data_IF_657083208884
#
_entry.id   IF_657083208884
#
_cell.length_a   1.000
_cell.length_b   1.000
_cell.length_c   1.000
_cell.angle_alpha   90.00
_cell.angle_beta   90.00
_cell.angle_gamma   90.00
#
_symmetry.space_group_name_H-M   'P 1'
#
loop_
_entity.id
_entity.type
_entity.pdbx_description
1 polymer ?
#
# COMPACT_ATOMS: atom_id res chain seq x y z
N UNK A 1 12.87 -44.75 47.34
CA UNK A 1 12.49 -44.31 48.55
C UNK A 1 12.53 -42.82 47.80
N UNK A 2 10.54 -42.31 47.45
CA UNK A 2 10.39 -41.70 48.48
C UNK A 2 10.44 -40.22 47.78
N UNK A 3 9.56 -39.34 47.78
CA UNK A 3 7.93 -38.53 47.71
C UNK A 3 7.43 -37.92 47.01
N UNK A 4 6.02 -38.31 46.52
CA UNK A 4 5.17 -37.16 45.62
C UNK A 4 5.38 -36.52 46.45
N UNK A 5 4.62 -35.03 46.45
CA UNK A 5 3.40 -34.13 46.43
C UNK A 5 3.55 -33.14 45.82
N UNK A 6 2.39 -32.09 45.25
CA UNK A 6 0.98 -32.63 45.22
C UNK A 6 0.47 -31.29 44.65
N UNK A 7 -0.86 -31.61 44.07
CA UNK A 7 -1.31 -30.28 43.48
C UNK A 7 -2.33 -29.60 44.07
N UNK A 8 -2.35 -27.81 43.39
CA UNK A 8 -3.06 -27.10 44.64
C UNK A 8 -3.63 -25.92 43.64
N UNK A 9 -4.92 -26.61 42.89
CA UNK A 9 -6.05 -25.65 43.37
C UNK A 9 -5.99 -24.19 42.54
N UNK A 10 -6.95 -24.32 41.58
CA UNK A 10 -7.10 -22.77 40.80
C UNK A 10 -8.79 -22.59 41.52
N UNK A 11 -9.42 -21.88 41.88
CA UNK A 11 -10.41 -21.63 42.18
C UNK A 11 -11.51 -20.74 41.29
N UNK A 12 -12.54 -21.80 41.28
CA UNK A 12 -13.74 -21.21 40.27
C UNK A 12 -14.19 -20.20 41.21
N UNK A 13 -14.90 -19.14 40.19
CA UNK A 13 -15.93 -18.16 40.87
C UNK A 13 -17.31 -18.38 40.62
N UNK A 14 -18.06 -18.09 41.75
CA UNK A 14 -19.58 -18.77 42.64
C UNK A 14 -20.22 -17.52 41.64
N UNK A 15 -21.93 -17.13 41.20
CA UNK A 15 -22.39 -16.57 40.61
C UNK A 15 -23.10 -15.80 41.67
N UNK A 16 -23.37 -14.28 41.57
CA UNK A 16 -24.15 -13.84 42.19
C UNK A 16 -25.55 -13.44 41.50
N UNK A 17 -26.07 -13.73 42.89
CA UNK A 17 -27.85 -13.71 42.74
C UNK A 17 -28.79 -12.37 42.30
N UNK A 18 -29.60 -12.69 41.62
CA UNK A 18 -30.65 -11.53 41.23
C UNK A 18 -31.31 -10.97 42.40
N UNK A 19 -31.21 -10.14 42.45
CA UNK A 19 -32.85 -8.89 43.04
C UNK A 19 -32.60 -7.55 43.44
N UNK A 20 -33.31 -6.37 42.49
CA UNK A 20 -34.38 -6.11 42.66
C UNK A 20 -34.73 -5.12 41.64
N UNK A 21 -35.68 -4.96 41.21
CA UNK A 21 -36.53 -3.84 40.52
C UNK A 21 -36.70 -2.52 41.61
N UNK A 22 -36.22 -1.38 40.30
CA UNK A 22 -37.90 -0.49 40.57
C UNK A 22 -37.33 0.91 40.04
N UNK A 23 -38.12 1.61 39.03
CA UNK A 23 -38.09 3.07 38.57
C UNK A 23 -37.42 3.01 36.98
N UNK A 24 -38.95 3.14 35.89
CA UNK A 24 -38.90 4.08 35.28
C UNK A 24 -38.74 5.07 34.72
N UNK A 25 -37.89 6.00 34.10
CA UNK A 25 -37.70 7.06 34.22
C UNK A 25 -37.55 7.19 32.62
N UNK A 26 -38.80 7.93 32.11
CA UNK A 26 -38.82 8.33 30.75
C UNK A 26 -38.04 9.57 30.54
N UNK A 27 -36.80 8.88 29.08
CA UNK A 27 -35.88 10.07 28.83
C UNK A 27 -35.94 9.85 27.02
N UNK A 28 -36.94 10.77 26.48
CA UNK A 28 -37.31 10.72 25.09
C UNK A 28 -35.79 10.89 24.55
N UNK A 29 -34.91 10.56 23.52
CA UNK A 29 -33.78 10.92 23.01
C UNK A 29 -33.98 11.89 22.18
N UNK A 30 -33.18 12.76 22.71
CA UNK A 30 -32.18 13.95 21.54
C UNK A 30 -32.12 13.87 20.42
N UNK A 31 -33.13 14.44 19.22
CA UNK A 31 -32.35 14.26 17.81
C UNK A 31 -31.00 14.43 17.52
N UNK A 32 -30.87 13.27 16.99
CA UNK A 32 -29.21 13.33 16.93
C UNK A 32 -28.74 15.28 15.79
N UNK A 33 -27.96 15.67 15.99
CA UNK A 33 -27.05 16.78 15.45
C UNK A 33 -26.90 16.12 13.61
N UNK A 34 -27.28 16.49 12.62
CA UNK A 34 -27.33 16.45 11.40
C UNK A 34 -25.86 16.83 10.95
N UNK A 35 -24.68 15.71 11.04
CA UNK A 35 -23.43 16.52 10.93
C UNK A 35 -23.67 16.95 8.66
N UNK A 36 -23.11 18.02 8.56
CA UNK A 36 -23.30 18.97 7.16
C UNK A 36 -22.47 17.95 6.44
N UNK A 37 -23.07 17.34 5.04
CA UNK A 37 -22.49 16.68 3.86
C UNK A 37 -21.23 17.35 3.62
N UNK A 38 -20.28 16.34 3.79
CA UNK A 38 -18.85 16.54 3.23
C UNK A 38 -19.03 16.45 2.09
N UNK A 39 -18.86 17.67 1.24
CA UNK A 39 -18.63 17.76 -0.17
C UNK A 39 -17.15 16.98 -0.30
N UNK A 40 -17.73 15.81 -0.93
CA UNK A 40 -16.94 15.47 -2.23
C UNK A 40 -16.72 16.19 -2.99
N UNK A 41 -15.42 16.86 -3.08
CA UNK A 41 -15.06 17.39 -4.51
C UNK A 41 -14.48 16.64 -5.38
N UNK A 42 -15.20 16.06 -6.04
CA UNK A 42 -14.84 15.30 -7.25
C UNK A 42 -13.83 16.34 -8.07
N UNK A 43 -12.48 16.23 -8.80
CA UNK A 43 -11.69 17.06 -9.23
C UNK A 43 -12.91 17.68 -10.21
N UNK A 44 -12.84 18.77 -10.09
CA UNK A 44 -13.74 19.40 -11.31
C UNK A 44 -12.58 19.62 -12.08
N UNK A 45 -12.67 19.00 -13.23
CA UNK A 45 -11.89 18.89 -14.77
C UNK A 45 -12.40 20.06 -15.27
N UNK A 46 -11.35 21.23 -14.82
CA UNK A 46 -11.08 22.97 -15.07
C UNK A 46 -10.65 22.78 -16.25
N UNK A 47 -11.50 22.68 -17.78
CA UNK A 47 -11.89 22.76 -18.80
C UNK A 47 -10.55 23.38 -19.55
N UNK A 48 -9.58 22.98 -19.57
CA UNK A 48 -8.27 23.28 -20.61
C UNK A 48 -8.75 22.71 -21.82
N UNK A 49 -9.04 23.87 -22.40
CA UNK A 49 -9.24 23.48 -23.96
C UNK A 49 -8.46 23.05 -24.92
N UNK A 50 -8.89 21.92 -25.76
CA UNK A 50 -8.06 20.66 -26.23
C UNK A 50 -6.90 21.24 -26.97
N UNK A 51 -7.02 22.84 -27.48
CA UNK A 51 -6.03 23.59 -28.36
C UNK A 51 -4.85 23.60 -27.41
N UNK A 52 -5.12 23.95 -25.79
CA UNK A 52 -4.17 24.21 -24.76
C UNK A 52 -3.47 22.93 -24.50
N UNK A 53 -3.75 21.80 -24.62
CA UNK A 53 -4.02 20.28 -24.01
C UNK A 53 -2.53 20.14 -25.48
N UNK A 54 -3.10 20.82 -26.46
CA UNK A 54 -1.77 20.24 -27.56
C UNK A 54 -0.85 20.91 -27.53
N UNK A 55 -0.73 22.29 -27.42
CA UNK A 55 0.04 23.01 -27.53
C UNK A 55 1.33 22.47 -25.92
N UNK A 56 0.64 22.32 -24.90
CA UNK A 56 1.81 21.76 -23.73
C UNK A 56 2.25 20.68 -24.08
N UNK A 57 1.56 19.67 -25.41
CA UNK A 57 1.85 18.44 -25.61
C UNK A 57 3.48 18.55 -26.61
N UNK A 58 3.14 19.23 -27.15
CA UNK A 58 4.17 19.93 -28.14
C UNK A 58 5.57 20.64 -27.26
N UNK A 59 5.49 21.48 -26.49
CA UNK A 59 6.19 22.04 -25.69
C UNK A 59 7.11 21.13 -24.48
N UNK A 60 6.13 20.71 -24.21
CA UNK A 60 6.89 19.20 -23.29
C UNK A 60 5.91 17.66 -23.15
N UNK A 61 6.78 17.58 -24.29
CA UNK A 61 6.54 15.71 -25.13
C UNK A 61 7.00 15.12 -23.82
N UNK A 62 5.37 13.89 -23.60
CA UNK A 62 5.84 12.96 -22.79
C UNK A 62 7.35 12.18 -22.93
N UNK A 63 7.89 12.16 -22.06
CA UNK A 63 9.33 10.59 -22.18
C UNK A 63 8.53 9.34 -21.72
N UNK A 64 9.65 8.54 -22.72
CA UNK A 64 9.50 6.86 -22.16
C UNK A 64 9.94 6.49 -20.46
N UNK A 65 9.00 6.14 -19.55
CA UNK A 65 9.95 5.54 -18.71
C UNK A 65 10.96 4.25 -18.73
N UNK A 66 10.97 4.24 -19.72
CA UNK A 66 12.28 2.52 -20.37
C UNK A 66 13.59 3.78 -20.99
N UNK A 67 13.12 4.28 -22.04
CA UNK A 67 14.17 4.73 -23.10
C UNK A 67 14.59 6.06 -22.45
N UNK A 68 13.92 7.04 -22.13
CA UNK A 68 13.61 8.37 -21.70
C UNK A 68 13.52 9.48 -23.25
N UNK A 69 13.45 8.62 -24.33
CA UNK A 69 13.27 9.45 -25.47
C UNK A 69 11.54 9.95 -25.43
N UNK A 70 11.44 11.10 -26.26
CA UNK A 70 9.80 10.99 -26.60
C UNK A 70 9.32 10.04 -27.13
N UNK A 71 8.29 9.96 -26.50
CA UNK A 71 7.21 8.50 -26.63
C UNK A 71 6.89 8.29 -28.23
N UNK A 72 6.90 7.37 -29.03
CA UNK A 72 5.78 7.14 -30.53
C UNK A 72 5.43 5.98 -29.91
N UNK A 73 3.98 5.98 -30.74
CA UNK A 73 3.08 7.09 -30.88
C UNK A 73 2.72 8.14 -30.18
N UNK A 74 2.70 9.24 -30.62
CA UNK A 74 2.39 10.66 -29.95
C UNK A 74 0.83 10.22 -29.30
N UNK A 75 0.50 10.49 -27.74
CA UNK A 75 -0.34 9.86 -26.84
C UNK A 75 -0.21 8.62 -25.96
N UNK A 76 0.43 7.74 -26.92
CA UNK A 76 0.98 6.94 -26.15
C UNK A 76 1.97 7.18 -24.25
N UNK A 77 1.76 6.65 -23.63
CA UNK A 77 2.59 6.54 -22.03
C UNK A 77 3.84 5.71 -22.50
N UNK A 78 3.93 4.87 -23.25
CA UNK A 78 5.19 4.23 -23.30
C UNK A 78 5.27 3.78 -24.68
N UNK A 79 6.45 3.73 -25.25
CA UNK A 79 7.14 3.52 -26.25
C UNK A 79 7.09 1.91 -26.36
N UNK A 80 6.22 0.75 -27.94
CA UNK A 80 5.75 -0.60 -27.80
C UNK A 80 7.38 -0.99 -27.45
N UNK A 81 8.03 -0.36 -28.02
CA UNK A 81 9.07 -1.62 -28.22
C UNK A 81 10.07 -1.64 -26.59
N UNK A 82 9.73 -0.48 -25.99
CA UNK A 82 10.16 0.02 -24.28
C UNK A 82 9.13 -1.28 -23.28
N UNK A 83 7.86 -1.35 -23.43
CA UNK A 83 6.77 -1.98 -23.01
C UNK A 83 7.61 -3.03 -23.17
N UNK A 84 7.84 -3.86 -24.10
CA UNK A 84 8.43 -5.54 -24.44
C UNK A 84 9.65 -5.76 -23.33
N UNK A 85 10.59 -4.83 -22.86
CA UNK A 85 11.67 -4.69 -22.31
C UNK A 85 11.14 -4.88 -20.77
N UNK A 86 9.82 -4.69 -20.38
CA UNK A 86 9.44 -4.55 -19.01
C UNK A 86 8.62 -6.05 -18.50
N UNK A 87 9.81 -6.61 -17.82
CA UNK A 87 9.23 -8.01 -16.65
C UNK A 87 8.22 -8.11 -15.96
N UNK A 88 7.16 -7.74 -16.63
CA UNK A 88 5.59 -7.78 -16.43
C UNK A 88 5.74 -9.58 -15.47
N UNK A 89 5.04 -9.96 -14.36
CA UNK A 89 5.40 -11.09 -13.54
C UNK A 89 3.76 -11.47 -14.18
N UNK A 90 3.73 -12.93 -14.26
CA UNK A 90 3.12 -13.83 -14.48
C UNK A 90 2.84 -15.09 -13.90
N UNK A 91 1.86 -15.49 -13.76
CA UNK A 91 1.72 -16.85 -13.06
C UNK A 91 2.15 -18.05 -13.32
N UNK A 92 3.11 -18.62 -12.55
CA UNK A 92 2.07 -19.03 -11.14
C UNK A 92 3.39 -18.13 -10.02
N UNK A 93 2.20 -17.42 -9.00
CA UNK A 93 3.07 -16.25 -8.16
C UNK A 93 2.75 -16.85 -6.83
N UNK A 94 4.05 -16.83 -5.92
CA UNK A 94 3.38 -16.64 -4.67
C UNK A 94 2.31 -15.76 -3.99
N UNK A 95 1.45 -16.96 -3.75
CA UNK A 95 0.23 -16.31 -2.79
C UNK A 95 0.17 -15.18 -1.92
N UNK A 96 1.11 -15.35 -1.04
CA UNK A 96 1.23 -14.40 0.12
C UNK A 96 2.31 -13.23 -0.80
N UNK A 97 3.25 -13.02 -1.32
CA UNK A 97 3.93 -12.29 -1.88
C UNK A 97 3.74 -11.38 -3.25
N UNK A 98 3.55 -12.56 -4.42
CA UNK A 98 3.19 -11.93 -5.37
C UNK A 98 4.33 -12.12 -6.32
N UNK A 99 5.46 -12.89 -5.72
CA UNK A 99 6.71 -13.11 -6.62
C UNK A 99 6.45 -14.07 -7.40
N UNK A 100 6.94 -14.24 -8.65
CA UNK A 100 7.11 -15.31 -9.16
C UNK A 100 7.72 -16.82 -8.96
N UNK A 101 7.00 -17.90 -8.80
CA UNK A 101 7.41 -19.39 -8.59
C UNK A 101 7.96 -20.05 -9.69
N UNK A 102 9.14 -20.30 -9.54
CA UNK A 102 9.56 -21.59 -10.72
C UNK A 102 9.11 -22.32 -10.76
N UNK A 103 8.18 -23.22 -9.60
CA UNK A 103 7.64 -25.00 -9.65
C UNK A 103 6.28 -24.35 -9.84
N UNK A 104 5.42 -25.06 -10.40
CA UNK A 104 4.15 -24.61 -11.05
C UNK A 104 3.13 -25.30 -9.74
N UNK A 105 3.54 -26.51 -9.36
CA UNK A 105 3.22 -27.04 -8.25
C UNK A 105 3.40 -26.86 -6.52
N UNK A 106 4.24 -25.23 -6.29
CA UNK A 106 4.31 -24.48 -5.10
C UNK A 106 3.41 -23.65 -5.03
N UNK A 107 2.75 -22.87 -4.34
CA UNK A 107 1.91 -22.33 -3.66
C UNK A 107 2.90 -20.37 -3.81
N UNK A 108 4.09 -21.08 -2.31
CA UNK A 108 4.69 -20.10 -1.75
C UNK A 108 6.08 -20.11 -2.35
N UNK A 109 7.12 -18.96 -2.20
CA UNK A 109 8.21 -18.93 -2.50
C UNK A 109 9.32 -18.70 -1.22
N UNK A 110 10.08 -19.49 -1.30
CA UNK A 110 10.87 -19.77 0.08
C UNK A 110 10.93 -18.48 1.25
N UNK A 111 10.75 -17.65 0.72
CA UNK A 111 10.95 -16.44 1.94
C UNK A 111 9.39 -16.63 2.64
N UNK A 112 8.39 -16.59 1.89
CA UNK A 112 6.78 -16.74 2.80
C UNK A 112 6.76 -17.92 3.20
N UNK A 113 7.42 -18.87 3.03
CA UNK A 113 7.42 -20.79 3.47
C UNK A 113 7.91 -20.26 4.91
N UNK A 114 8.74 -19.17 5.17
CA UNK A 114 10.21 -18.69 6.30
C UNK A 114 8.98 -18.12 7.33
N UNK A 115 8.53 -16.73 6.56
CA UNK A 115 7.56 -15.51 7.38
C UNK A 115 6.81 -15.80 6.75
N UNK A 116 5.79 -15.48 8.34
CA UNK A 116 4.20 -14.81 7.97
C UNK A 116 4.18 -13.49 7.89
N UNK A 117 3.58 -13.49 7.06
CA UNK A 117 2.66 -12.01 7.09
C UNK A 117 1.80 -11.72 7.82
N UNK A 118 1.07 -10.38 8.08
CA UNK A 118 0.18 -10.00 8.63
C UNK A 118 -0.84 -9.32 7.63
N UNK A 119 -0.51 -9.12 6.59
CA UNK A 119 -1.18 -8.73 5.12
C UNK A 119 -1.72 -10.20 4.62
N UNK A 120 -3.13 -10.02 3.73
CA UNK A 120 -3.60 -11.29 3.42
C UNK A 120 -2.57 -11.63 2.28
N UNK A 121 -2.51 -10.85 1.30
CA UNK A 121 -1.78 -10.82 0.10
C UNK A 121 -1.32 -9.44 -0.53
N UNK A 122 -0.08 -9.58 -1.25
CA UNK A 122 0.91 -9.07 -1.94
C UNK A 122 0.20 -8.71 -3.71
N UNK A 123 0.39 -7.98 -4.07
CA UNK A 123 0.48 -8.26 -5.80
C UNK A 123 1.79 -6.80 -6.24
N UNK A 124 2.52 -8.12 -7.09
CA UNK A 124 3.33 -6.66 -7.95
C UNK A 124 3.45 -6.69 -9.61
N UNK A 125 3.70 -5.67 -9.97
CA UNK A 125 3.16 -5.54 -11.35
C UNK A 125 4.50 -5.96 -12.53
N UNK A 126 5.44 -5.24 -12.19
CA UNK A 126 7.02 -6.06 -12.64
C UNK A 126 7.78 -6.76 -11.44
N UNK A 127 8.75 -7.79 -11.97
CA UNK A 127 10.39 -7.76 -11.83
C UNK A 127 11.00 -6.65 -11.42
N UNK A 128 11.83 -6.52 -10.83
CA UNK A 128 13.04 -5.61 -10.25
C UNK A 128 13.98 -6.27 -11.22
N UNK A 129 14.28 -5.55 -11.99
CA UNK A 129 15.42 -5.83 -13.09
C UNK A 129 16.32 -4.53 -13.45
N UNK A 130 17.23 -4.35 -14.10
CA UNK A 130 18.28 -3.69 -14.27
C UNK A 130 17.03 -2.23 -15.08
N UNK A 131 15.82 -2.76 -15.94
CA UNK A 131 14.90 -1.92 -16.54
C UNK A 131 14.39 -1.06 -15.94
N UNK A 132 13.89 -2.07 -14.63
CA UNK A 132 12.62 -1.57 -13.69
C UNK A 132 13.25 -0.73 -12.96
N UNK A 133 14.83 -1.43 -12.52
CA UNK A 133 15.42 -0.27 -11.40
C UNK A 133 15.91 1.10 -12.19
N UNK A 134 16.08 1.04 -13.53
CA UNK A 134 16.54 2.81 -14.38
C UNK A 134 15.23 3.54 -13.98
N UNK A 135 14.30 2.64 -14.49
CA UNK A 135 13.08 3.64 -14.61
C UNK A 135 12.39 4.07 -12.98
N UNK A 136 12.49 3.02 -12.40
CA UNK A 136 12.09 3.94 -10.96
C UNK A 136 13.25 4.62 -10.38
N UNK A 137 14.60 4.68 -10.22
CA UNK A 137 15.61 5.47 -10.29
C UNK A 137 15.53 7.30 -10.72
N UNK A 138 14.83 6.98 -11.87
CA UNK A 138 14.46 8.09 -12.53
C UNK A 138 12.86 9.07 -11.76
N UNK A 139 12.11 8.05 -11.40
CA UNK A 139 10.86 8.19 -10.52
C UNK A 139 11.59 9.07 -8.92
N UNK A 140 12.47 8.28 -8.70
CA UNK A 140 12.64 8.69 -7.70
C UNK A 140 13.91 10.23 -7.32
N UNK A 141 14.81 9.92 -8.20
CA UNK A 141 15.90 11.17 -8.56
C UNK A 141 15.65 12.14 -9.64
N UNK A 142 15.17 11.93 -10.41
CA UNK A 142 14.62 13.18 -11.26
C UNK A 142 14.19 13.78 -11.72
N UNK A 143 12.75 13.27 -10.91
CA UNK A 143 11.58 14.04 -10.66
C UNK A 143 10.45 13.55 -11.90
N UNK A 144 11.07 12.47 -12.59
CA UNK A 144 10.18 11.76 -13.68
C UNK A 144 8.41 11.13 -13.14
N UNK A 145 7.70 11.78 -12.51
CA UNK A 145 6.77 11.99 -11.61
C UNK A 145 5.43 11.60 -12.82
N UNK A 146 5.55 11.94 -14.17
CA UNK A 146 4.98 11.24 -15.20
C UNK A 146 4.94 9.83 -15.46
N UNK A 147 5.75 9.23 -14.91
CA UNK A 147 5.94 7.94 -15.49
C UNK A 147 5.11 6.46 -14.94
N UNK A 148 4.54 7.43 -13.41
CA UNK A 148 3.66 6.70 -12.09
C UNK A 148 2.34 6.67 -13.10
N UNK A 149 2.03 7.75 -13.70
CA UNK A 149 0.96 7.49 -14.85
C UNK A 149 0.36 6.25 -15.75
N UNK A 150 1.93 5.73 -16.32
CA UNK A 150 1.87 4.88 -17.02
C UNK A 150 1.74 3.30 -16.49
N UNK A 151 2.51 3.50 -15.09
CA UNK A 151 2.30 2.59 -14.03
C UNK A 151 1.18 2.15 -13.36
N UNK A 152 0.49 2.87 -12.80
CA UNK A 152 -0.62 2.67 -12.20
C UNK A 152 -1.61 2.75 -13.24
N UNK A 153 -2.05 3.00 -14.24
CA UNK A 153 -2.92 2.36 -14.98
C UNK A 153 -2.44 1.05 -16.01
N UNK A 154 -1.27 0.54 -15.78
CA UNK A 154 -1.18 -0.70 -16.47
C UNK A 154 -0.77 -1.48 -15.27
N UNK A 155 -0.64 -1.38 -14.01
CA UNK A 155 -1.09 -2.29 -13.19
C UNK A 155 -2.57 -2.32 -13.05
N UNK A 156 -3.44 -2.12 -13.40
CA UNK A 156 -5.31 -1.91 -13.13
C UNK A 156 -5.32 -2.80 -14.12
N UNK A 157 -4.81 -2.50 -15.76
CA UNK A 157 -5.19 -2.97 -16.61
C UNK A 157 -4.46 -4.51 -16.47
N UNK A 158 -3.48 -4.54 -15.84
CA UNK A 158 -3.28 -6.21 -15.66
C UNK A 158 -3.50 -7.05 -14.32
N UNK A 159 -3.71 -6.35 -13.52
CA UNK A 159 -4.12 -6.84 -11.88
C UNK A 159 -5.62 -6.47 -11.38
N UNK A 160 -6.48 -5.37 -12.20
CA UNK A 160 -8.30 -5.44 -12.12
C UNK A 160 -8.65 -6.33 -11.87
N UNK A 161 -8.77 -6.67 -11.92
CA UNK A 161 -9.42 -7.77 -11.66
C UNK A 161 -9.14 -8.56 -10.61
N UNK A 162 -7.60 -8.94 -10.23
CA UNK A 162 -7.40 -9.28 -8.99
C UNK A 162 -7.93 -8.40 -7.68
N UNK A 163 -7.36 -6.78 -8.19
CA UNK A 163 -7.58 -6.11 -7.51
C UNK A 163 -9.26 -5.96 -6.63
N UNK A 164 -10.27 -5.71 -7.63
CA UNK A 164 -11.48 -6.29 -7.81
C UNK A 164 -11.73 -6.86 -6.84
N UNK A 165 -12.04 -8.75 -6.79
CA UNK A 165 -11.91 -9.74 -6.02
C UNK A 165 -11.70 -9.92 -4.30
N UNK A 166 -10.35 -8.38 -4.46
CA UNK A 166 -10.08 -8.27 -2.46
C UNK A 166 -11.01 -7.52 -2.17
N UNK A 167 -12.28 -7.03 -3.08
CA UNK A 167 -13.14 -5.99 -2.07
C UNK A 167 -12.57 -4.90 -1.64
N UNK A 168 -11.47 -4.25 -2.13
CA UNK A 168 -11.13 -2.95 -1.52
C UNK A 168 -11.74 -1.93 -0.81
N UNK A 169 -11.95 -1.34 -0.02
CA UNK A 169 -12.68 0.27 0.33
C UNK A 169 -11.82 1.43 -0.50
N UNK A 170 -10.36 1.19 0.33
CA UNK A 170 -9.30 2.60 -0.27
C UNK A 170 -7.99 1.84 -0.45
N UNK A 171 -7.18 2.84 -1.18
CA UNK A 171 -5.99 3.21 -1.37
C UNK A 171 -4.68 4.10 -0.24
N UNK A 172 -3.87 3.28 0.12
CA UNK A 172 -3.44 3.71 1.74
C UNK A 172 -1.93 3.76 0.84
N UNK A 173 -1.44 4.86 0.45
CA UNK A 173 0.44 4.94 -0.06
C UNK A 173 1.39 4.62 1.26
N UNK A 174 2.29 4.08 1.43
CA UNK A 174 3.49 3.89 2.17
C UNK A 174 4.23 5.49 1.98
N UNK A 175 4.37 5.58 3.35
CA UNK A 175 4.57 7.24 3.51
C UNK A 175 6.16 7.17 3.07
N UNK A 176 6.82 8.26 2.35
CA UNK A 176 8.66 8.18 2.52
C UNK A 176 8.77 9.62 3.53
N UNK A 177 10.45 8.95 3.89
CA UNK A 177 10.84 9.98 4.89
C UNK A 177 10.42 11.59 4.52
N UNK A 178 10.11 12.29 5.40
CA UNK A 178 9.99 13.62 5.37
C UNK A 178 10.71 14.48 4.63
N UNK A 179 11.93 14.03 4.65
CA UNK A 179 13.31 14.55 4.05
C UNK A 179 13.32 14.28 2.55
N UNK A 180 13.16 12.91 2.58
CA UNK A 180 12.87 12.46 0.84
C UNK A 180 11.83 13.19 0.13
N UNK A 181 10.37 13.42 0.62
CA UNK A 181 9.68 14.01 0.20
C UNK A 181 9.77 15.65 -0.32
N UNK A 182 10.76 16.34 0.97
CA UNK A 182 11.27 17.88 0.47
C UNK A 182 12.30 17.82 -0.60
N UNK A 183 13.28 17.07 -0.60
CA UNK A 183 13.97 16.39 -1.70
C UNK A 183 13.37 16.33 -3.19
N UNK A 184 12.18 15.50 -3.03
CA UNK A 184 11.67 14.69 -4.21
C UNK A 184 10.86 15.82 -4.70
N UNK A 185 10.27 16.48 -4.21
CA UNK A 185 8.57 16.76 -3.95
C UNK A 185 7.44 16.54 -3.97
N UNK A 186 7.26 14.96 -4.24
CA UNK A 186 6.25 14.18 -3.90
C UNK A 186 6.59 13.04 -3.29
N UNK A 187 5.48 12.16 -2.65
CA UNK A 187 5.64 10.50 -2.27
C UNK A 187 5.62 9.65 -3.87
N UNK A 188 6.29 8.95 -4.23
CA UNK A 188 6.21 8.47 -5.51
C UNK A 188 4.85 7.15 -5.28
N UNK A 189 4.53 6.27 -3.77
CA UNK A 189 3.71 5.84 -3.65
C UNK A 189 2.08 6.79 -3.56
N UNK A 190 2.23 7.65 -3.44
CA UNK A 190 1.19 8.32 -3.27
C UNK A 190 0.64 8.91 -4.85
N UNK A 191 1.61 9.51 -5.76
CA UNK A 191 1.21 9.54 -7.27
C UNK A 191 0.59 8.26 -7.60
N UNK A 192 1.03 6.85 -7.30
CA UNK A 192 0.78 5.53 -7.97
C UNK A 192 -0.95 5.47 -7.58
N UNK A 193 -0.82 5.40 -6.06
CA UNK A 193 -2.34 5.27 -5.56
C UNK A 193 -3.51 6.04 -6.08
N UNK A 194 -2.61 7.25 -5.97
CA UNK A 194 -4.11 8.44 -7.16
C UNK A 194 -4.56 7.96 -8.19
N UNK A 195 -3.61 7.61 -9.14
CA UNK A 195 -3.87 6.58 -10.56
C UNK A 195 -4.79 5.38 -10.45
N UNK A 196 -3.99 4.65 -9.54
CA UNK A 196 -4.82 3.64 -9.38
C UNK A 196 -6.16 3.58 -8.93
N UNK A 197 -6.31 4.69 -7.53
CA UNK A 197 -7.77 4.86 -7.36
C UNK A 197 -8.79 5.46 -8.24
N UNK A 198 -8.05 6.05 -9.23
CA UNK A 198 -8.80 7.41 -10.11
C UNK A 198 -9.13 5.59 -11.44
N UNK A 199 -8.88 4.96 -11.79
CA UNK A 199 -8.93 3.78 -12.36
C UNK A 199 -9.50 2.89 -11.67
N UNK A 200 -10.01 2.14 -10.37
CA UNK A 200 -10.37 1.64 -9.71
C UNK A 200 -11.76 2.37 -9.06
N UNK A 201 -11.94 3.90 -8.98
CA UNK A 201 -13.00 4.16 -8.15
C UNK A 201 -12.99 4.03 -6.75
N UNK A 202 -11.65 4.28 -6.19
CA UNK A 202 -11.22 3.79 -4.87
C UNK A 202 -10.61 5.12 -4.33
N UNK A 203 -10.81 5.57 -3.56
CA UNK A 203 -10.64 6.62 -2.37
C UNK A 203 -9.05 6.40 -2.29
N UNK A 204 -8.33 7.54 -2.27
CA UNK A 204 -7.09 7.84 -1.56
C UNK A 204 -6.94 8.11 -0.05
N UNK A 205 -6.07 7.36 0.81
CA UNK A 205 -6.14 8.00 2.37
C UNK A 205 -4.77 8.28 2.41
N UNK A 206 -3.80 9.22 1.75
CA UNK A 206 -2.34 9.36 2.15
C UNK A 206 -2.40 9.86 3.82
N UNK A 207 -2.87 10.36 4.52
CA UNK A 207 -2.99 10.98 5.74
C UNK A 207 -3.08 9.34 7.08
N UNK A 208 -3.45 8.63 6.31
CA UNK A 208 -3.82 7.23 7.25
C UNK A 208 -2.26 6.45 7.67
N UNK A 209 -1.52 6.76 7.07
CA UNK A 209 0.11 6.40 7.42
C UNK A 209 0.76 7.39 7.52
N UNK A 210 1.34 7.71 8.52
CA UNK A 210 2.68 8.71 8.84
C UNK A 210 3.61 8.04 9.56
N UNK A 211 5.03 8.65 8.53
CA UNK A 211 6.36 8.35 9.25
C UNK A 211 6.64 9.38 9.68
N UNK A 212 7.16 9.31 11.10
CA UNK A 212 8.17 10.10 11.51
C UNK A 212 9.88 10.30 11.19
N UNK A 213 10.12 11.70 11.47
CA UNK A 213 11.58 11.99 11.13
C UNK A 213 12.95 10.94 11.52
N UNK A 214 13.57 10.40 11.25
CA UNK A 214 14.83 9.74 11.63
C UNK A 214 15.26 10.44 13.09
N UNK A 215 15.21 9.45 13.76
CA UNK A 215 16.00 10.01 14.94
C UNK A 215 17.45 8.64 14.38
N UNK A 216 18.47 9.64 14.87
CA UNK A 216 19.99 9.21 14.06
C UNK A 216 20.33 7.87 13.56
N UNK A 217 20.50 7.86 12.71
CA UNK A 217 21.22 6.52 11.55
C UNK A 217 22.03 5.91 12.45
N UNK A 218 22.00 4.88 13.68
CA UNK A 218 23.20 4.31 14.32
C UNK A 218 23.58 3.29 12.24
N UNK A 219 24.65 3.34 12.54
CA UNK A 219 25.29 3.04 11.01
C UNK A 219 25.67 1.03 11.31
N UNK A 220 25.23 0.79 13.19
CA UNK A 220 25.84 -0.37 13.40
C UNK A 220 24.92 -1.32 14.40
N UNK A 221 23.26 -1.50 13.59
CA UNK A 221 22.39 -1.97 13.77
C UNK A 221 22.37 -3.35 13.31
N UNK A 222 22.26 -4.21 14.01
CA UNK A 222 21.49 -5.96 13.68
C UNK A 222 20.33 -5.70 12.88
N UNK A 223 20.21 -7.33 12.57
CA UNK A 223 18.84 -7.26 11.94
C UNK A 223 17.44 -6.75 12.41
N UNK A 224 17.19 -7.31 13.75
CA UNK A 224 16.64 -7.45 14.97
C UNK A 224 16.17 -6.15 15.36
N UNK A 225 17.21 -5.00 14.93
CA UNK A 225 17.53 -3.71 15.50
C UNK A 225 16.70 -2.49 14.16
N UNK A 226 17.44 -3.25 13.34
CA UNK A 226 16.77 -2.70 11.51
C UNK A 226 15.01 -2.65 11.80
N UNK A 227 14.78 -4.55 12.04
CA UNK A 227 13.23 -4.14 12.03
C UNK A 227 12.34 -3.65 12.98
N UNK A 228 12.93 -3.63 14.47
CA UNK A 228 12.39 -2.74 15.20
C UNK A 228 12.33 -1.11 14.69
N UNK A 229 13.38 -0.30 14.98
CA UNK A 229 13.77 0.38 14.22
C UNK A 229 12.67 0.59 12.98
N UNK A 230 12.69 0.04 12.17
CA UNK A 230 11.49 0.08 10.58
C UNK A 230 9.78 0.31 11.44
N UNK A 231 9.76 -0.56 12.43
CA UNK A 231 8.34 -0.93 13.13
C UNK A 231 7.96 0.48 13.43
N UNK A 232 9.18 1.27 14.31
CA UNK A 232 9.06 2.61 14.84
C UNK A 232 9.07 3.76 14.30
N UNK A 233 9.35 3.43 12.73
CA UNK A 233 9.38 4.87 11.52
C UNK A 233 7.79 4.96 11.37
N UNK A 234 6.80 4.58 11.46
CA UNK A 234 5.75 4.61 10.95
C UNK A 234 4.88 4.87 12.14
N UNK A 235 3.41 5.58 12.14
CA UNK A 235 2.67 5.32 12.75
C UNK A 235 1.14 5.84 12.45
N UNK A 236 0.11 5.29 12.93
CA UNK A 236 -1.23 6.16 12.40
C UNK A 236 -2.17 7.35 12.46
N UNK A 237 -2.03 7.35 11.26
CA UNK A 237 -2.69 8.81 11.22
C UNK A 237 -4.43 8.84 11.32
N UNK A 238 -5.07 9.65 11.05
CA UNK A 238 -6.59 9.43 10.99
C UNK A 238 -7.35 8.37 10.12
N UNK A 239 -7.60 7.20 10.57
CA UNK A 239 -8.60 6.45 9.84
C UNK A 239 -10.02 6.43 9.65
N UNK A 240 -10.48 6.83 8.78
CA UNK A 240 -11.84 6.55 9.03
C UNK A 240 -13.22 5.36 9.61
N UNK A 241 -13.79 5.39 10.72
CA UNK A 241 -13.98 4.71 11.21
C UNK A 241 -15.00 3.34 10.46
N UNK A 242 -15.01 3.10 9.29
CA UNK A 242 -15.92 2.48 8.37
C UNK A 242 -14.80 1.68 7.20
N UNK A 243 -13.46 2.25 7.76
CA UNK A 243 -12.27 1.47 6.95
C UNK A 243 -12.13 -0.12 6.96
N UNK A 244 -12.66 -1.01 6.32
CA UNK A 244 -11.97 -2.05 6.79
C UNK A 244 -11.18 -3.01 6.17
N UNK A 245 -11.38 -3.18 5.01
CA UNK A 245 -10.23 -3.53 3.82
C UNK A 245 -9.46 -2.64 2.39
N UNK A 246 -7.71 -2.43 3.59
CA UNK A 246 -7.01 -1.04 2.65
C UNK A 246 -6.28 -2.21 1.57
N UNK A 247 -5.91 -1.45 0.29
CA UNK A 247 -4.64 -1.99 -0.39
C UNK A 247 -3.50 -0.95 0.10
N UNK A 248 -2.68 -1.57 0.56
CA UNK A 248 -1.14 -0.33 0.93
C UNK A 248 -0.22 -0.83 -0.56
N UNK A 249 -0.19 0.65 -0.96
CA UNK A 249 0.74 0.75 -1.96
C UNK A 249 2.58 1.17 -1.78
N UNK A 250 3.00 1.00 -2.47
CA UNK A 250 4.28 0.83 -2.64
C UNK A 250 5.26 1.29 -4.09
N UNK A 251 6.44 1.55 -4.22
CA UNK A 251 7.34 1.51 -5.52
C UNK A 251 7.75 0.61 -5.45
N UNK A 252 8.62 -0.65 -4.06
CA UNK A 252 9.43 -1.59 -4.55
C UNK A 252 9.10 -2.61 -3.22
N UNK A 253 8.62 -3.71 -3.25
CA UNK A 253 8.69 -4.92 -2.88
C UNK A 253 10.21 -5.69 -2.59
N UNK A 254 10.93 -5.73 -1.36
CA UNK A 254 12.01 -6.38 -1.29
C UNK A 254 11.86 -7.50 -0.24
N UNK A 255 11.83 -7.29 0.96
CA UNK A 255 11.91 -8.77 2.21
C UNK A 255 10.24 -8.55 2.50
N UNK A 256 9.68 -7.31 2.15
CA UNK A 256 8.31 -7.19 2.90
C UNK A 256 8.17 -6.82 4.00
N UNK A 257 9.26 -6.03 4.75
CA UNK A 257 9.32 -5.45 6.25
C UNK A 257 8.65 -4.36 5.64
N UNK A 258 8.50 -3.45 5.27
CA UNK A 258 8.15 -2.00 5.04
C UNK A 258 6.45 -2.22 4.74
N UNK A 259 5.90 -3.35 4.40
CA UNK A 259 4.60 -3.54 4.06
C UNK A 259 4.39 -4.23 5.32
N UNK A 260 4.85 -5.32 6.11
CA UNK A 260 4.86 -5.42 7.44
C UNK A 260 4.55 -4.55 8.42
N UNK A 261 5.10 -3.65 8.01
CA UNK A 261 5.31 -2.70 9.59
C UNK A 261 4.30 -1.72 9.19
N UNK A 262 3.52 -1.51 7.90
CA UNK A 262 2.25 -0.46 7.87
C UNK A 262 1.12 -1.23 7.99
N UNK A 263 1.21 -2.50 7.65
CA UNK A 263 0.26 -3.51 7.74
C UNK A 263 -0.06 -3.71 9.24
N UNK A 264 0.73 -3.74 10.41
CA UNK A 264 0.71 -3.97 11.79
C UNK A 264 0.08 -2.45 12.47
N UNK A 265 0.42 -1.83 11.97
CA UNK A 265 -0.05 0.11 12.13
C UNK A 265 -1.38 -0.28 11.91
N UNK A 266 -1.92 -0.04 10.91
CA UNK A 266 -3.11 -0.39 10.24
C UNK A 266 -3.80 -1.13 11.18
N UNK A 267 -3.90 -2.82 10.86
CA UNK A 267 -4.51 -3.62 11.86
C UNK A 267 -4.71 -2.65 13.04
N UNK A 268 -3.64 -2.61 14.33
CA UNK A 268 -3.64 -1.81 15.38
C UNK A 268 -4.49 -0.52 15.37
N UNK A 269 -4.76 0.08 14.29
CA UNK A 269 -5.80 1.26 14.37
C UNK A 269 -7.31 1.18 13.73
N UNK A 270 -7.98 -0.52 14.05
CA UNK A 270 -8.97 -0.53 13.31
C UNK A 270 -9.41 -1.45 12.21
N UNK A 271 -8.33 -1.16 11.08
CA UNK A 271 -8.11 -1.53 9.79
C UNK A 271 -8.74 -3.34 9.73
N UNK A 272 -9.54 -4.43 9.33
CA UNK A 272 -9.44 -5.34 9.30
C UNK A 272 -8.43 -6.20 8.72
N UNK A 273 -8.16 -6.32 7.22
CA UNK A 273 -7.80 -6.62 6.22
C UNK A 273 -7.04 -5.83 5.31
N UNK A 274 -5.50 -5.79 5.28
CA UNK A 274 -4.76 -5.35 4.71
C UNK A 274 -3.75 -6.28 3.29
N UNK A 275 -4.20 -5.39 1.99
CA UNK A 275 -3.67 -6.28 0.94
C UNK A 275 -2.16 -5.34 0.68
N UNK A 276 -1.51 -5.28 -0.37
CA UNK A 276 -0.64 -4.96 -0.52
C UNK A 276 -0.05 -4.78 -1.84
N UNK A 277 0.44 -3.78 -2.41
CA UNK A 277 0.79 -3.76 -4.23
C UNK A 277 2.00 -2.55 -4.25
N UNK A 278 2.59 -3.26 -5.05
CA UNK A 278 4.07 -3.11 -4.87
C UNK A 278 4.17 -2.77 -6.70
N UNK A 279 5.12 -1.66 -6.77
CA UNK A 279 5.60 -1.61 -8.18
C UNK A 279 6.30 -2.36 -8.70
N UNK A 280 7.68 -2.27 -8.22
CA UNK A 280 8.29 -4.00 -8.69
C UNK A 280 8.60 -5.15 -7.23
N UNK A 281 8.64 -5.84 -7.26
CA UNK A 281 9.31 -6.83 -6.53
C UNK A 281 11.14 -7.70 -6.64
N UNK A 282 11.55 -7.73 -5.89
CA UNK A 282 12.84 -8.57 -6.25
C UNK A 282 12.70 -9.77 -5.97
N UNK A 283 13.22 -10.30 -7.40
CA UNK A 283 13.15 -11.71 -7.26
C UNK A 283 13.91 -12.70 -6.05
N UNK A 284 13.73 -13.79 -5.74
CA UNK A 284 15.15 -14.30 -4.77
C UNK A 284 16.24 -14.79 -5.24
N UNK A 285 17.48 -14.54 -4.98
CA UNK A 285 18.59 -15.13 -5.28
C UNK A 285 18.82 -16.04 -4.61
#
# INVERSE_FOLDING_TARGET
MTKIHSESDIPVPVPLSSSERSHAADSTPAPAAAHPPMTTSAPQSTGTSAAKQWLLSVLFPRRCPVCEEIVSPRGALICPDCERQLHFLTEPTCQICGREILAADEELCENCKRHRFLFKRSIALIGYDDVAARSISRIKYTGAREFLDYYGREAVRRRGDELRRMQIDAIVPVPVHPSRQRKRGYNQATVLAEVMGAELGLPVYEAALCRRKKTAASKELNAAERLKNLMSAFYAGPIPQDLRRVLLVDDIFTTGATMESCTRILLAAGVEEVYCFALAIRSER
#
